data_IF_659642786885
#
_entry.id   IF_659642786885
#
_cell.length_a   1.000
_cell.length_b   1.000
_cell.length_c   1.000
_cell.angle_alpha   90.00
_cell.angle_beta   90.00
_cell.angle_gamma   90.00
#
_symmetry.space_group_name_H-M   'P 1'
#
loop_
_entity.id
_entity.type
_entity.pdbx_description
1 polymer ?
#
# COMPACT_ATOMS: atom_id res chain seq x y z
N UNK A 1 13.71 -10.96 9.57
CA UNK A 1 14.93 -11.77 8.76
C UNK A 1 14.35 -11.51 7.13
N UNK A 2 15.20 -10.22 6.73
CA UNK A 2 15.04 -10.35 5.08
C UNK A 2 14.35 -9.25 4.43
N UNK A 3 14.78 -8.06 4.34
CA UNK A 3 15.21 -7.29 2.62
C UNK A 3 14.45 -6.03 2.99
N UNK A 4 14.94 -5.00 2.92
CA UNK A 4 14.26 -3.86 1.57
C UNK A 4 15.69 -2.76 1.37
N UNK A 5 16.52 -3.67 0.47
CA UNK A 5 17.37 -2.74 -0.70
C UNK A 5 16.44 -3.30 -2.26
N UNK A 6 16.34 -1.24 -1.67
CA UNK A 6 15.36 -0.99 -3.72
C UNK A 6 14.23 -0.03 -2.77
N UNK A 7 14.05 0.75 -3.79
CA UNK A 7 13.06 1.98 -3.64
C UNK A 7 11.72 1.12 -3.79
N UNK A 8 11.25 1.75 -2.27
CA UNK A 8 9.84 2.07 -1.72
C UNK A 8 8.42 1.87 -2.92
N UNK A 9 8.82 2.34 -3.80
CA UNK A 9 7.78 2.69 -4.65
C UNK A 9 8.07 1.92 -5.98
N UNK A 10 8.80 0.72 -5.63
CA UNK A 10 8.90 -0.48 -6.50
C UNK A 10 8.38 -1.72 -6.25
N UNK A 11 8.17 -1.76 -4.56
CA UNK A 11 7.44 -2.83 -3.87
C UNK A 11 5.93 -3.07 -4.88
N UNK A 12 5.41 -4.09 -4.67
CA UNK A 12 4.25 -4.65 -5.23
C UNK A 12 3.31 -4.13 -4.81
N UNK A 13 2.12 -3.68 -5.37
CA UNK A 13 1.04 -3.17 -4.40
C UNK A 13 0.06 -3.94 -3.85
N UNK A 14 0.13 -4.95 -4.11
CA UNK A 14 -0.60 -6.47 -3.95
C UNK A 14 0.09 -6.96 -2.17
N UNK A 15 1.44 -6.81 -2.05
CA UNK A 15 2.34 -7.14 -0.63
C UNK A 15 1.80 -5.90 -0.05
N UNK A 16 1.60 -4.37 -0.47
CA UNK A 16 1.15 -3.28 0.23
C UNK A 16 0.46 -3.60 0.97
N UNK A 17 -1.34 -3.99 0.30
CA UNK A 17 -2.30 -3.90 0.32
C UNK A 17 -2.52 -5.42 2.12
N UNK A 18 -1.33 -6.32 1.63
CA UNK A 18 -1.49 -7.54 2.42
C UNK A 18 -0.85 -6.98 3.84
N UNK A 19 0.24 -5.99 3.84
CA UNK A 19 0.96 -5.00 5.06
C UNK A 19 0.03 -4.19 5.50
N UNK A 20 -1.09 -3.51 4.85
CA UNK A 20 -2.27 -2.72 5.19
C UNK A 20 -3.05 -3.92 6.10
N UNK A 21 -3.29 -4.92 5.84
CA UNK A 21 -4.49 -5.77 6.15
C UNK A 21 -3.91 -6.57 7.46
N UNK A 22 -2.99 -6.24 7.07
CA UNK A 22 -2.17 -7.67 8.62
C UNK A 22 -1.94 -6.23 9.73
N UNK A 23 -2.36 -5.00 9.28
CA UNK A 23 -1.60 -3.78 10.65
C UNK A 23 -0.05 -3.35 10.78
N UNK A 24 0.50 -4.63 9.57
CA UNK A 24 2.07 -3.76 9.36
C UNK A 24 1.88 -2.43 8.85
N UNK A 25 0.93 -1.88 7.78
CA UNK A 25 1.59 -0.49 7.76
C UNK A 25 -0.31 0.05 7.45
N UNK A 26 -0.31 1.31 7.90
CA UNK A 26 -1.38 1.92 7.91
C UNK A 26 -1.97 2.93 6.65
N UNK A 27 -3.18 2.56 6.40
CA UNK A 27 -3.52 3.44 4.68
C UNK A 27 -3.06 3.86 4.33
N UNK A 28 -2.88 5.71 5.39
CA UNK A 28 -2.05 6.19 5.20
C UNK A 28 -0.75 6.08 4.65
N UNK A 29 0.16 5.97 5.82
CA UNK A 29 1.75 4.74 5.51
C UNK A 29 1.55 4.34 4.21
N UNK A 30 1.01 3.26 3.51
CA UNK A 30 0.44 3.03 1.79
C UNK A 30 0.92 3.96 1.59
N UNK A 31 0.03 5.03 0.93
CA UNK A 31 -0.01 6.22 0.28
C UNK A 31 1.80 7.15 0.28
N UNK A 32 1.86 7.33 1.33
CA UNK A 32 3.04 8.01 1.67
C UNK A 32 4.47 7.23 1.70
N UNK A 33 4.82 5.82 2.22
CA UNK A 33 5.97 5.57 1.99
C UNK A 33 5.83 4.53 0.71
N UNK A 34 5.17 3.42 0.30
CA UNK A 34 5.17 2.99 -1.40
C UNK A 34 4.56 3.66 -2.25
N UNK A 35 3.65 4.87 -1.72
CA UNK A 35 3.21 5.12 -3.27
C UNK A 35 2.03 4.28 -3.67
N UNK A 36 1.11 3.67 -2.25
CA UNK A 36 0.13 2.62 -2.93
C UNK A 36 -1.12 3.22 -2.14
N UNK A 37 -2.32 3.50 -3.13
CA UNK A 37 -3.71 4.07 -2.15
C UNK A 37 -4.74 2.67 -1.99
N UNK A 38 -4.80 2.83 -0.52
CA UNK A 38 -5.49 1.84 -0.25
C UNK A 38 -6.81 2.29 -0.10
N UNK A 39 -8.01 1.64 -0.29
CA UNK A 39 -9.40 2.26 0.26
C UNK A 39 -10.29 1.06 1.28
N UNK A 40 -11.08 1.21 2.15
CA UNK A 40 -11.52 0.52 2.17
C UNK A 40 -11.57 0.52 4.59
N UNK A 41 -11.56 -0.32 5.12
CA UNK A 41 -11.47 -0.26 7.21
C UNK A 41 -10.68 -1.23 7.33
N UNK A 42 -9.24 -1.23 7.46
CA UNK A 42 -8.62 -2.22 7.80
C UNK A 42 -8.95 -2.98 8.98
N UNK A 43 -9.88 -2.25 9.84
CA UNK A 43 -9.88 -2.72 11.24
C UNK A 43 -11.46 -3.44 11.46
N UNK A 44 -12.11 -2.59 10.21
CA UNK A 44 -13.50 -3.34 10.33
C UNK A 44 -14.08 -4.01 9.25
N UNK A 45 -13.33 -3.96 7.95
CA UNK A 45 -13.57 -4.87 7.22
C UNK A 45 -12.23 -5.04 6.03
N UNK A 46 -11.28 -6.37 6.52
CA UNK A 46 -9.79 -6.03 6.32
C UNK A 46 -9.89 -6.63 5.20
N UNK A 47 -10.99 -7.78 4.68
CA UNK A 47 -11.12 -8.20 3.22
C UNK A 47 -11.75 -7.40 2.05
N UNK A 48 -12.28 -6.67 2.63
CA UNK A 48 -13.25 -5.06 2.36
C UNK A 48 -11.95 -4.39 1.14
N UNK A 49 -10.90 -4.60 2.20
CA UNK A 49 -9.49 -3.65 1.60
C UNK A 49 -9.33 -3.57 0.13
N UNK A 50 -9.34 -2.81 -0.61
CA UNK A 50 -9.25 -2.24 -2.07
C UNK A 50 -7.90 -1.43 -2.36
N UNK A 51 -7.02 -1.58 -3.52
CA UNK A 51 -6.86 -0.90 -4.23
C UNK A 51 -6.94 -0.14 -5.27
N UNK A 52 -6.68 1.40 -4.98
CA UNK A 52 -6.87 2.68 -6.10
C UNK A 52 -5.44 2.69 -7.13
N UNK A 53 -5.78 1.52 -8.02
CA UNK A 53 -5.32 1.61 -9.63
C UNK A 53 -4.63 2.64 -9.45
N UNK A 54 -5.53 3.41 -10.09
CA UNK A 54 -5.51 5.20 -10.96
C UNK A 54 -4.41 5.99 -9.58
N UNK A 55 -5.02 6.07 -8.52
CA UNK A 55 -4.62 7.09 -7.59
C UNK A 55 -3.39 6.09 -7.46
N UNK A 56 -3.33 5.24 -7.40
CA UNK A 56 -1.69 4.32 -7.24
C UNK A 56 -0.79 4.68 -8.25
N UNK A 57 -1.21 4.71 -9.51
CA UNK A 57 0.03 4.87 -10.56
C UNK A 57 -0.13 6.75 -11.11
N UNK A 58 -1.25 7.22 -10.60
CA UNK A 58 -0.99 8.78 -10.66
C UNK A 58 0.27 9.17 -9.10
N UNK A 59 0.29 8.83 -8.11
CA UNK A 59 0.85 9.33 -6.82
C UNK A 59 2.14 8.49 -7.43
N UNK A 60 2.43 7.09 -7.89
CA UNK A 60 4.13 6.86 -8.40
C UNK A 60 4.38 7.78 -9.61
N UNK A 61 3.73 7.56 -10.50
CA UNK A 61 4.34 8.96 -11.51
C UNK A 61 4.39 10.63 -11.40
N UNK A 62 4.45 11.29 -9.79
CA UNK A 62 4.46 12.38 -9.38
C UNK A 62 5.56 12.03 -8.48
N UNK A 63 6.24 10.97 -8.18
CA UNK A 63 7.80 10.70 -7.86
C UNK A 63 8.73 10.87 -8.62
#
# INVERSE_FOLDING_TARGET
>A
GGGGWGDPFARDPAKVLADVRDEYVSVAGAARDYGVVVTGDPRRDPEGLRIDEAATRRLRAAR
#
